data_IF_474007197537
#
_entry.id   IF_474007197537
#
_cell.length_a   1.000
_cell.length_b   1.000
_cell.length_c   1.000
_cell.angle_alpha   90.00
_cell.angle_beta   90.00
_cell.angle_gamma   90.00
#
_symmetry.space_group_name_H-M   'P 1'
#
loop_
_entity.id
_entity.type
_entity.pdbx_description
1 polymer ?
#
# COMPACT_ATOMS: atom_id res chain seq x y z
N UNK A 1 9.28 -5.04 0.26
CA UNK A 1 9.48 -3.62 1.17
C UNK A 1 10.09 -4.48 2.67
N UNK A 2 10.80 -3.76 3.28
CA UNK A 2 10.86 -3.59 4.49
C UNK A 2 10.41 -3.27 5.40
N UNK A 3 9.53 -3.91 6.07
CA UNK A 3 8.79 -3.24 7.26
C UNK A 3 8.83 -3.46 8.55
N UNK A 4 10.12 -1.64 9.04
CA UNK A 4 9.94 -2.02 10.29
C UNK A 4 9.30 -0.42 11.23
N UNK A 5 8.07 -1.06 11.59
CA UNK A 5 7.21 0.25 12.38
C UNK A 5 7.92 0.48 13.95
N UNK A 6 8.25 2.04 13.71
CA UNK A 6 9.31 2.08 15.19
C UNK A 6 8.28 3.10 16.38
N UNK A 7 7.14 3.51 15.86
CA UNK A 7 5.85 3.80 16.76
C UNK A 7 4.87 3.44 16.61
N UNK A 8 4.08 3.06 17.66
CA UNK A 8 2.69 2.55 17.56
C UNK A 8 1.39 2.97 17.36
N UNK A 9 1.61 4.28 15.96
CA UNK A 9 0.44 4.81 15.45
C UNK A 9 -0.18 3.82 14.56
N UNK A 10 -1.45 3.89 15.16
CA UNK A 10 -2.34 2.66 14.42
C UNK A 10 -2.41 2.55 13.06
N UNK A 11 -2.18 3.47 12.16
CA UNK A 11 -2.22 3.50 10.69
C UNK A 11 -1.41 3.12 10.69
N UNK A 12 0.61 3.00 10.59
CA UNK A 12 1.26 2.38 10.09
C UNK A 12 1.39 0.64 11.12
N UNK A 13 0.83 0.69 11.95
CA UNK A 13 0.72 -0.88 12.72
C UNK A 13 -0.26 -1.36 11.86
N UNK A 14 -1.05 -1.11 11.37
CA UNK A 14 -2.48 -1.64 10.89
C UNK A 14 -2.16 -1.97 9.35
N UNK A 15 -1.13 -0.96 8.65
CA UNK A 15 -0.67 -0.87 7.29
C UNK A 15 0.48 -1.80 7.37
N UNK A 16 0.92 -2.35 8.14
CA UNK A 16 2.21 -3.18 8.17
C UNK A 16 1.60 -4.33 8.32
N UNK A 17 0.34 -4.26 9.38
CA UNK A 17 0.35 -5.88 9.39
C UNK A 17 -0.61 -6.27 8.44
N UNK A 18 -1.52 -5.68 7.49
CA UNK A 18 -2.50 -5.79 6.40
C UNK A 18 -1.47 -6.30 4.79
N UNK A 19 -0.26 -5.20 4.97
CA UNK A 19 1.04 -5.32 3.97
C UNK A 19 1.74 -6.34 4.20
N UNK A 20 2.26 -6.83 5.06
CA UNK A 20 3.25 -8.03 5.95
C UNK A 20 2.54 -9.37 6.23
N UNK A 21 1.34 -9.38 6.80
CA UNK A 21 0.31 -10.44 6.91
C UNK A 21 -0.97 -10.99 5.87
N UNK A 22 -1.67 -9.73 5.46
CA UNK A 22 -2.74 -9.71 4.86
C UNK A 22 -2.30 -10.06 3.37
N UNK A 23 -1.29 -9.48 2.90
CA UNK A 23 -0.86 -9.06 1.49
C UNK A 23 0.59 -9.72 1.31
N UNK A 24 1.41 -10.52 1.69
CA UNK A 24 2.25 -11.33 2.00
C UNK A 24 3.69 -10.02 1.13
N UNK A 25 3.70 -9.08 0.99
CA UNK A 25 4.40 -8.11 0.02
C UNK A 25 5.78 -7.26 0.74
N UNK A 26 6.20 -7.75 2.39
CA UNK A 26 7.12 -7.23 3.36
C UNK A 26 7.43 -8.74 3.70
N UNK A 27 8.90 -7.99 4.29
CA UNK A 27 9.90 -8.56 5.26
C UNK A 27 9.46 -7.83 6.94
N UNK A 28 9.32 -8.43 7.42
CA UNK A 28 9.21 -7.45 8.67
C UNK A 28 10.59 -7.57 8.87
N UNK A 29 11.31 -6.77 9.53
CA UNK A 29 12.66 -6.52 9.79
C UNK A 29 12.87 -5.94 11.18
N UNK A 30 11.95 -5.38 11.99
CA UNK A 30 11.98 -4.91 13.42
C UNK A 30 10.84 -3.97 13.74
N UNK A 31 10.80 -4.60 15.15
CA UNK A 31 9.42 -3.48 15.88
C UNK A 31 9.87 -3.00 17.11
N UNK A 32 9.05 -1.69 16.98
CA UNK A 32 9.75 -0.81 18.08
C UNK A 32 10.73 -0.49 18.29
N UNK A 33 11.02 1.35 18.93
CA UNK A 33 12.57 1.79 18.91
C UNK A 33 13.41 1.13 19.09
N UNK A 34 13.62 -0.12 20.01
CA UNK A 34 14.27 -0.74 21.24
C UNK A 34 14.47 -1.56 20.55
N UNK A 35 14.13 -2.34 19.50
CA UNK A 35 14.20 -3.76 18.83
C UNK A 35 15.45 -3.83 17.49
N UNK A 36 16.27 -3.17 18.06
CA UNK A 36 17.51 -3.12 16.27
C UNK A 36 17.76 -4.35 16.80
N UNK A 37 17.59 -4.94 15.24
CA UNK A 37 18.00 -6.40 14.60
C UNK A 37 19.58 -6.71 14.48
N UNK A 38 20.11 -7.38 14.39
CA UNK A 38 21.47 -7.95 14.20
C UNK A 38 21.84 -7.38 13.04
N UNK A 39 22.74 -6.84 12.92
CA UNK A 39 23.59 -5.79 12.09
C UNK A 39 24.04 -6.62 10.67
N UNK A 40 24.63 -7.68 11.10
CA UNK A 40 24.76 -8.88 10.10
C UNK A 40 23.80 -9.35 9.11
N UNK A 41 22.19 -10.12 10.11
CA UNK A 41 21.14 -10.36 9.66
C UNK A 41 20.68 -8.98 8.61
N UNK A 42 20.55 -7.70 9.19
CA UNK A 42 19.88 -6.55 8.48
C UNK A 42 20.94 -6.56 6.97
N UNK A 43 21.79 -6.51 7.12
CA UNK A 43 22.87 -6.22 5.89
C UNK A 43 22.71 -7.26 4.72
N UNK A 44 22.65 -8.88 5.20
CA UNK A 44 22.31 -9.62 4.49
C UNK A 44 20.83 -9.52 3.85
N UNK A 45 19.68 -9.57 4.94
CA UNK A 45 18.22 -8.46 4.05
C UNK A 45 18.56 -7.61 3.17
N UNK A 46 19.20 -6.78 3.44
CA UNK A 46 19.30 -5.43 2.67
C UNK A 46 20.12 -5.68 1.10
N UNK A 47 21.41 -6.52 1.14
CA UNK A 47 22.21 -6.92 0.22
C UNK A 47 20.63 -7.89 -0.92
N UNK A 48 20.45 -8.78 0.28
CA UNK A 48 18.95 -9.58 -0.86
C UNK A 48 18.19 -8.88 -1.39
N UNK A 49 17.59 -7.95 -0.46
CA UNK A 49 16.19 -7.19 -1.28
C UNK A 49 16.65 -6.19 -2.35
N UNK A 50 18.22 -6.12 -2.50
CA UNK A 50 18.28 -5.16 -3.63
C UNK A 50 18.84 -6.02 -5.02
N UNK A 51 19.34 -7.57 -4.66
CA UNK A 51 19.77 -7.94 -5.47
C UNK A 51 18.95 -8.56 -6.64
N UNK A 52 19.34 -7.67 -7.89
CA UNK A 52 18.46 -8.31 -9.19
C UNK A 52 17.99 -9.61 -9.37
N UNK A 53 19.34 -10.26 -9.13
CA UNK A 53 19.18 -11.66 -9.46
C UNK A 53 18.32 -12.74 -8.02
N UNK A 54 18.60 -11.86 -7.11
CA UNK A 54 17.48 -13.23 -5.86
C UNK A 54 16.00 -12.80 -6.33
N UNK A 55 15.30 -13.52 -6.69
CA UNK A 55 13.84 -13.56 -6.18
C UNK A 55 13.63 -13.63 -5.07
N UNK A 56 13.04 -12.74 -4.42
CA UNK A 56 12.05 -12.64 -3.36
C UNK A 56 10.65 -12.88 -3.91
N UNK A 57 10.04 -13.81 -3.37
CA UNK A 57 8.69 -13.68 -3.64
C UNK A 57 7.50 -12.58 -3.11
N UNK A 58 7.70 -11.89 -2.17
CA UNK A 58 7.61 -10.41 -1.66
C UNK A 58 7.96 -9.38 -2.73
N UNK A 59 9.07 -9.43 -3.45
CA UNK A 59 8.96 -8.58 -4.58
C UNK A 59 7.97 -9.04 -5.66
N UNK A 60 8.15 -10.26 -6.04
CA UNK A 60 6.85 -10.77 -7.04
C UNK A 60 5.77 -10.02 -6.89
N UNK A 61 4.97 -10.34 -5.86
CA UNK A 61 4.18 -9.99 -5.43
C UNK A 61 3.30 -8.14 -4.72
N UNK A 62 4.73 -7.64 -4.64
CA UNK A 62 4.77 -6.05 -4.86
C UNK A 62 4.41 -5.44 -6.07
N UNK A 63 5.43 -5.95 -6.97
CA UNK A 63 5.40 -6.12 -8.69
C UNK A 63 3.65 -5.83 -9.37
N UNK A 64 3.50 -7.37 -9.16
CA UNK A 64 2.01 -7.35 -9.28
C UNK A 64 1.04 -6.71 -8.82
N UNK A 65 1.10 -6.24 -7.71
CA UNK A 65 0.15 -4.96 -6.95
C UNK A 65 0.45 -3.68 -7.66
N UNK A 66 2.05 -3.73 -8.09
CA UNK A 66 2.47 -2.14 -8.23
C UNK A 66 1.28 -2.01 -9.38
N UNK A 67 1.74 -3.26 -10.21
CA UNK A 67 0.48 -3.06 -12.29
C UNK A 67 -0.78 -3.44 -11.96
N UNK A 68 -0.87 -3.89 -10.75
CA UNK A 68 -2.78 -3.58 -11.03
C UNK A 68 -3.17 -2.77 -9.96
N UNK A 69 -2.16 -1.85 -9.64
CA UNK A 69 -2.67 -0.47 -9.07
C UNK A 69 -3.08 0.76 -10.32
N UNK A 70 -1.13 0.59 -10.96
CA UNK A 70 -1.38 1.24 -12.72
C UNK A 70 -2.47 1.06 -13.49
N UNK A 71 -3.06 0.00 -13.49
CA UNK A 71 -3.86 -0.29 -14.48
C UNK A 71 -5.51 -0.39 -13.83
N UNK A 72 -5.55 0.01 -12.36
CA UNK A 72 -6.56 0.43 -11.74
C UNK A 72 -6.94 2.01 -11.62
N UNK A 73 -5.63 2.51 -11.85
CA UNK A 73 -6.04 4.63 -12.13
C UNK A 73 -6.24 4.80 -13.49
N UNK A 74 -6.52 3.74 -14.33
CA UNK A 74 -6.53 4.28 -15.26
C UNK A 74 -8.18 3.62 -16.03
N UNK A 75 -8.42 2.61 -15.32
CA UNK A 75 -9.69 1.80 -15.41
C UNK A 75 -10.54 2.22 -14.02
N UNK A 76 -11.18 0.89 -13.32
CA UNK A 76 -12.13 1.08 -12.33
C UNK A 76 -11.52 2.24 -11.60
N UNK A 77 -10.63 3.08 -10.62
CA UNK A 77 -10.62 4.12 -10.10
C UNK A 77 -11.26 5.43 -10.96
N UNK A 78 -10.91 5.74 -11.95
CA UNK A 78 -11.35 6.35 -12.68
C UNK A 78 -12.10 6.73 -12.94
N UNK A 79 -12.85 5.45 -13.47
CA UNK A 79 -14.39 5.38 -13.37
C UNK A 79 -15.69 5.66 -12.09
N UNK A 80 -14.89 5.04 -11.37
CA UNK A 80 -15.89 5.46 -9.85
C UNK A 80 -15.50 6.96 -9.47
N UNK A 81 -14.86 7.18 -9.84
CA UNK A 81 -14.53 8.68 -9.45
C UNK A 81 -15.92 9.42 -10.19
N UNK A 82 -15.46 9.32 -11.61
CA UNK A 82 -16.63 9.95 -12.99
C UNK A 82 -17.63 9.55 -12.20
N UNK A 83 -18.25 8.54 -11.94
CA UNK A 83 -19.50 8.43 -11.09
C UNK A 83 -19.90 8.93 -10.23
N UNK A 84 -19.04 9.38 -9.25
CA UNK A 84 -19.01 10.11 -7.96
C UNK A 84 -19.61 11.39 -8.32
N UNK A 85 -18.71 11.95 -9.72
CA UNK A 85 -18.81 13.55 -9.95
C UNK A 85 -20.30 13.35 -10.29
N UNK A 86 -20.82 12.71 -11.59
CA UNK A 86 -21.75 12.61 -11.86
C UNK A 86 -22.80 12.69 -10.83
N UNK A 87 -22.68 11.93 -9.58
CA UNK A 87 -23.86 11.96 -8.75
C UNK A 87 -24.13 13.37 -7.38
N UNK A 88 -22.70 13.72 -8.14
CA UNK A 88 -22.54 15.08 -7.47
C UNK A 88 -23.58 16.23 -8.29
N UNK A 89 -23.33 16.19 -9.55
CA UNK A 89 -23.81 17.24 -10.39
C UNK A 89 -25.59 16.92 -10.12
N UNK A 90 -25.83 15.53 -10.20
CA UNK A 90 -27.12 15.54 -10.34
C UNK A 90 -28.50 16.03 -9.02
N UNK A 91 -27.53 15.78 -7.65
CA UNK A 91 -27.62 16.03 -6.51
C UNK A 91 -27.38 17.49 -6.47
N UNK A 92 -26.74 18.49 -6.94
CA UNK A 92 -26.42 19.58 -7.27
C UNK A 92 -27.79 20.52 -7.88
N UNK A 93 -28.24 19.74 -8.90
CA UNK A 93 -29.65 20.27 -9.85
C UNK A 93 -30.32 19.86 -9.71
N UNK A 94 -30.73 19.12 -8.81
CA UNK A 94 -32.18 18.83 -7.72
C UNK A 94 -32.20 19.94 -7.10
N UNK A 95 -31.19 20.34 -6.25
CA UNK A 95 -30.96 21.27 -5.51
C UNK A 95 -31.91 22.79 -5.86
N UNK A 96 -31.14 22.96 -7.32
CA UNK A 96 -31.41 23.83 -7.91
C UNK A 96 -32.65 24.10 -8.23
N UNK A 97 -33.16 22.79 -8.92
CA UNK A 97 -34.62 22.43 -9.45
C UNK A 97 -35.56 22.86 -8.62
N UNK A 98 -35.42 23.06 -7.40
CA UNK A 98 -36.32 23.36 -5.82
C UNK A 98 -36.57 24.06 -5.34
N UNK A 99 -35.84 25.16 -5.42
CA UNK A 99 -35.33 26.43 -5.70
C UNK A 99 -36.32 27.72 -6.77
N UNK A 100 -36.67 26.93 -7.18
CA UNK A 100 -37.44 27.75 -8.78
C UNK A 100 -39.03 27.45 -8.47
#
# INVERSE_FOLDING_TARGET
>A
MLTWPINGTSSQMQSSWLITWGLGLSIRVGAGSDNVPNSVELGCLLAKSVDENETLPEKDRAMRMSDAALSAVTGSSKRDLDEFVKRLHEKLNDFKGSTT
#
